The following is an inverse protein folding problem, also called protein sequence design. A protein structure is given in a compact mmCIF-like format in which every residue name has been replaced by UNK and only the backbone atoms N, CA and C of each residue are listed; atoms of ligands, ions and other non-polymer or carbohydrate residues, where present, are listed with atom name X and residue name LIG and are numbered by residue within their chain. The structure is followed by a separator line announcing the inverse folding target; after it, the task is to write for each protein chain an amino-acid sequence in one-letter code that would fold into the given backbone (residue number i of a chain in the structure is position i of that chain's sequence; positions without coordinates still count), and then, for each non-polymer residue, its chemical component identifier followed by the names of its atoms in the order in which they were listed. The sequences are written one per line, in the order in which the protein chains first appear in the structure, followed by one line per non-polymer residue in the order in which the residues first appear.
data_IF_330811479228
#
_entry.id   IF_330811479228
#
_cell.length_a   1.000
_cell.length_b   1.000
_cell.length_c   1.000
_cell.angle_alpha   90.00
_cell.angle_beta   90.00
_cell.angle_gamma   90.00
#
_symmetry.space_group_name_H-M   'P 1'
#
loop_
_entity.id
_entity.type
_entity.pdbx_description
1 polymer ?
#
# COMPACT_ATOMS: atom_id res chain seq x y z
N UNK A 1 -14.88 20.14 -9.84
CA UNK A 1 -14.07 20.64 -9.25
C UNK A 1 -13.30 22.04 -9.13
N UNK A 2 -12.97 22.81 -8.16
CA UNK A 2 -11.81 24.10 -8.63
C UNK A 2 -10.64 23.39 -8.36
N UNK A 3 -9.59 24.34 -8.45
CA UNK A 3 -8.19 24.35 -7.65
C UNK A 3 -8.01 23.78 -6.50
N UNK A 4 -8.64 24.47 -5.54
CA UNK A 4 -8.61 24.50 -4.04
C UNK A 4 -8.81 23.13 -3.93
N UNK A 5 -10.40 22.51 -4.31
CA UNK A 5 -10.44 21.53 -4.38
C UNK A 5 -9.82 20.21 -4.62
N UNK A 6 -9.22 20.32 -5.40
CA UNK A 6 -7.70 19.26 -6.01
C UNK A 6 -6.92 19.50 -5.38
N UNK A 7 -6.29 20.45 -5.03
CA UNK A 7 -5.27 20.53 -4.02
C UNK A 7 -5.42 20.35 -2.83
N UNK A 8 -6.47 20.39 -1.93
CA UNK A 8 -6.97 19.65 -0.54
C UNK A 8 -7.16 17.76 -0.83
N UNK A 9 -7.65 17.77 -1.99
CA UNK A 9 -7.52 15.99 -2.30
C UNK A 9 -6.20 15.52 -2.37
N UNK A 10 -5.34 16.06 -2.99
CA UNK A 10 -4.26 15.49 -3.63
C UNK A 10 -3.79 15.22 -2.30
N UNK A 11 -3.62 16.54 -0.96
CA UNK A 11 -3.37 16.49 -0.25
C UNK A 11 -3.46 14.79 1.05
N UNK A 12 -4.94 14.97 0.67
CA UNK A 12 -5.74 14.28 1.86
C UNK A 12 -5.20 12.10 1.17
N UNK A 13 -5.08 12.15 -0.23
CA UNK A 13 -4.56 11.27 -0.92
C UNK A 13 -3.05 10.73 -0.64
N UNK A 14 -2.10 12.01 -0.68
CA UNK A 14 -0.94 11.43 -0.20
C UNK A 14 -0.44 10.79 1.08
N UNK A 15 -1.44 11.78 2.28
CA UNK A 15 -1.60 11.23 3.33
C UNK A 15 -2.45 9.66 3.44
N UNK A 16 -3.31 9.69 3.05
CA UNK A 16 -3.77 7.83 3.01
C UNK A 16 -2.56 7.24 1.92
N UNK A 17 -2.03 7.57 0.53
CA UNK A 17 -0.72 6.45 0.89
C UNK A 17 0.05 6.20 1.71
N UNK A 18 0.91 7.50 2.30
CA UNK A 18 1.90 7.18 2.96
C UNK A 18 1.39 6.07 4.33
N UNK A 19 0.15 5.98 4.76
CA UNK A 19 -0.63 4.93 6.07
C UNK A 19 -0.36 4.04 5.60
N UNK A 20 -1.46 3.40 3.64
CA UNK A 20 -2.06 2.45 3.57
C UNK A 20 0.00 1.57 3.31
N UNK A 21 0.73 2.65 2.83
CA UNK A 21 2.13 1.87 2.31
C UNK A 21 3.29 1.34 3.58
N UNK A 22 2.59 1.68 5.25
CA UNK A 22 3.60 1.45 6.13
C UNK A 22 2.32 0.14 6.53
N UNK A 23 1.40 0.48 6.73
CA UNK A 23 0.64 -0.63 6.68
C UNK A 23 0.88 -2.41 6.02
N UNK A 24 0.83 -1.76 4.67
CA UNK A 24 1.53 -2.58 3.62
C UNK A 24 2.93 -3.76 3.91
N UNK A 25 3.52 -2.84 4.76
CA UNK A 25 4.89 -3.23 4.65
C UNK A 25 5.07 -4.04 5.80
N UNK A 26 3.64 -3.62 7.27
CA UNK A 26 3.57 -4.28 8.04
C UNK A 26 2.80 -5.42 8.02
N UNK A 27 2.25 -5.94 7.40
CA UNK A 27 1.77 -7.19 6.90
C UNK A 27 2.73 -8.34 6.44
N UNK A 28 3.51 -7.64 5.04
CA UNK A 28 4.37 -8.30 4.80
C UNK A 28 5.92 -8.90 5.77
N UNK A 29 6.21 -7.69 7.01
CA UNK A 29 6.91 -8.36 7.83
C UNK A 29 6.54 -9.67 8.78
N UNK A 30 4.71 -9.29 8.34
CA UNK A 30 4.29 -10.38 9.33
C UNK A 30 3.93 -11.48 9.06
N UNK A 31 3.53 -11.67 7.86
CA UNK A 31 3.45 -12.62 6.73
C UNK A 31 4.86 -13.58 6.86
N UNK A 32 6.25 -12.85 6.77
CA UNK A 32 7.54 -13.31 6.77
C UNK A 32 7.75 -13.42 7.81
N UNK A 33 7.43 -13.77 9.39
CA UNK A 33 7.64 -14.10 10.15
C UNK A 33 6.73 -15.30 10.38
N UNK A 34 5.34 -15.09 10.43
CA UNK A 34 4.64 -16.73 10.24
C UNK A 34 4.81 -17.65 9.22
N UNK A 35 5.79 -16.98 7.91
CA UNK A 35 6.87 -18.00 7.30
C UNK A 35 7.41 -18.68 7.46
N UNK A 36 8.34 -17.91 8.17
CA UNK A 36 9.42 -18.24 8.89
C UNK A 36 9.47 -19.71 10.35
N UNK A 37 8.08 -19.25 10.79
CA UNK A 37 7.80 -20.58 11.92
C UNK A 37 7.32 -21.17 11.10
N UNK A 38 6.37 -21.25 10.74
CA UNK A 38 6.01 -22.74 9.75
C UNK A 38 7.09 -23.68 9.13
N UNK A 39 8.40 -22.68 8.58
CA UNK A 39 9.41 -23.20 8.05
C UNK A 39 10.67 -24.18 9.06
N UNK A 40 10.77 -23.49 10.09
CA UNK A 40 10.99 -23.92 11.36
C UNK A 40 10.38 -25.16 12.02
N UNK A 41 9.12 -25.06 12.32
CA UNK A 41 8.03 -26.21 12.30
C UNK A 41 8.40 -27.46 12.17
N UNK A 42 8.55 -27.17 10.38
CA UNK A 42 8.59 -28.06 9.15
C UNK A 42 10.20 -29.05 9.78
N UNK A 43 11.20 -28.10 9.52
CA UNK A 43 12.01 -28.54 9.83
C UNK A 43 12.96 -29.39 10.76
N UNK A 44 11.56 -29.18 12.10
CA UNK A 44 12.32 -29.49 13.17
C UNK A 44 11.18 -30.91 13.82
N UNK A 45 10.24 -31.26 12.39
CA UNK A 45 9.94 -32.36 12.81
C UNK A 45 8.76 -32.58 13.68
N UNK A 46 8.50 -31.19 14.11
CA UNK A 46 6.84 -30.76 14.66
C UNK A 46 5.65 -31.28 14.39
N UNK A 47 4.78 -31.51 15.26
CA UNK A 47 3.30 -32.27 15.02
C UNK A 47 2.87 -31.46 13.65
N UNK A 48 1.93 -33.00 12.95
CA UNK A 48 1.20 -31.85 12.17
C UNK A 48 0.63 -30.96 12.35
N UNK A 49 -0.70 -30.89 13.26
CA UNK A 49 -1.38 -29.92 14.16
C UNK A 49 -1.17 -28.34 14.19
N UNK A 50 0.57 -28.68 14.91
CA UNK A 50 0.95 -27.52 14.67
C UNK A 50 2.25 -26.78 13.71
N UNK A 51 2.27 -27.55 12.55
CA UNK A 51 2.70 -27.23 11.28
C UNK A 51 1.11 -26.63 10.44
N UNK A 52 0.41 -27.34 10.20
CA UNK A 52 -0.87 -26.82 9.61
C UNK A 52 -1.60 -26.13 10.56
N UNK A 53 -1.30 -25.35 11.60
CA UNK A 53 -2.25 -24.23 12.38
C UNK A 53 -0.91 -22.75 11.79
N UNK A 54 0.54 -23.25 11.57
CA UNK A 54 0.92 -22.00 11.08
C UNK A 54 1.48 -22.17 9.53
N UNK A 55 1.10 -22.77 8.67
CA UNK A 55 0.12 -22.71 7.65
C UNK A 55 -0.55 -21.98 7.41
N UNK A 56 -2.07 -22.11 8.08
CA UNK A 56 -3.36 -20.81 8.51
C UNK A 56 -2.98 -19.54 8.45
N UNK A 57 -2.05 -19.40 9.25
CA UNK A 57 -1.47 -18.28 9.99
C UNK A 57 -0.88 -16.89 8.86
N UNK A 58 -0.13 -18.02 7.90
CA UNK A 58 0.89 -17.70 6.57
C UNK A 58 -0.28 -17.05 5.86
N UNK A 59 -1.20 -17.71 5.70
CA UNK A 59 -2.13 -18.10 4.62
C UNK A 59 -3.10 -16.88 4.98
N UNK A 60 -3.37 -16.63 5.90
CA UNK A 60 -4.55 -15.47 6.43
C UNK A 60 -3.46 -14.07 6.68
N UNK A 61 -2.47 -13.97 6.92
CA UNK A 61 -1.57 -12.51 6.54
C UNK A 61 -0.70 -12.15 5.58
N UNK A 62 -1.03 -13.78 4.28
CA UNK A 62 -0.73 -13.17 2.94
C UNK A 62 -1.71 -12.90 2.53
N UNK A 63 -2.96 -13.00 2.86
CA UNK A 63 -4.68 -12.25 2.15
C UNK A 63 -4.70 -10.54 2.57
N UNK A 64 -4.13 -10.74 3.60
CA UNK A 64 -3.59 -8.77 3.98
C UNK A 64 -2.86 -8.08 3.59
N UNK A 65 -1.84 -9.13 2.60
CA UNK A 65 -0.79 -8.20 1.92
C UNK A 65 -1.70 -8.35 0.96
N UNK A 66 -2.51 -8.89 0.05
CA UNK A 66 -2.86 -8.66 -1.33
C UNK A 66 -4.28 -7.65 -1.11
N UNK A 67 -5.14 -7.75 -0.10
CA UNK A 67 -6.08 -6.51 0.12
C UNK A 67 -5.75 -5.41 0.16
N UNK A 68 -4.11 -5.08 1.42
CA UNK A 68 -3.74 -3.99 1.43
C UNK A 68 -2.97 -3.56 0.21
N UNK A 69 -2.53 -4.11 -0.51
CA UNK A 69 -2.09 -3.48 -2.63
C UNK A 69 -3.36 -3.04 -2.98
N UNK A 70 -3.84 -3.85 -3.21
CA UNK A 70 -5.37 -3.33 -3.55
C UNK A 70 -5.76 -2.29 -3.08
N UNK A 71 -5.98 -1.77 -1.66
CA UNK A 71 -6.24 -0.42 -1.14
C UNK A 71 -5.19 0.45 -1.44
N UNK A 72 -4.03 0.01 -1.52
CA UNK A 72 -2.74 1.12 -1.92
C UNK A 72 -2.80 1.64 -3.94
N UNK A 73 -3.13 0.63 -4.41
CA UNK A 73 -3.23 0.70 -5.69
C UNK A 73 -4.65 1.36 -6.49
N UNK A 74 -5.81 1.24 -5.31
CA UNK A 74 -6.75 2.02 -5.78
C UNK A 74 -6.88 3.79 -5.30
N UNK A 75 -5.85 3.94 -4.09
CA UNK A 75 -5.46 5.34 -4.02
C UNK A 75 -4.36 6.51 -5.21
N UNK A 76 -3.53 5.16 -5.52
CA UNK A 76 -2.81 5.66 -6.43
C UNK A 76 -3.31 6.06 -7.56
N UNK A 77 -4.54 4.96 -7.86
CA UNK A 77 -5.05 5.51 -9.57
C UNK A 77 -5.89 6.51 -9.32
N UNK A 78 -6.83 7.09 -7.91
CA UNK A 78 -7.62 8.37 -7.25
C UNK A 78 -5.86 9.20 -8.09
N UNK A 79 -4.60 9.40 -6.97
CA UNK A 79 -3.82 10.20 -7.32
C UNK A 79 -3.56 10.90 -9.09
N UNK A 80 -3.44 9.71 -9.44
CA UNK A 80 -3.08 9.99 -10.98
C UNK A 80 -4.49 10.73 -11.63
N UNK A 81 -5.97 10.30 -11.61
CA UNK A 81 -6.83 11.14 -11.66
C UNK A 81 -6.88 12.72 -11.44
N UNK A 82 -6.38 12.88 -9.77
CA UNK A 82 -6.16 14.39 -9.57
C UNK A 82 -4.91 15.22 -10.21
N UNK A 83 -3.68 14.41 -10.29
CA UNK A 83 -2.87 14.61 -10.98
C UNK A 83 -3.43 15.36 -12.63
N UNK A 84 -4.12 14.69 -13.31
CA UNK A 84 -4.74 15.18 -14.55
C UNK A 84 -5.59 15.79 -14.50
N UNK A 85 -6.56 16.15 -13.33
CA UNK A 85 -7.51 16.68 -13.24
C UNK A 85 -6.68 18.46 -12.90
N UNK A 86 -5.44 18.55 -12.23
CA UNK A 86 -4.91 19.41 -12.16
C UNK A 86 -4.50 20.69 -12.84
N UNK A 87 -3.75 19.58 -13.93
CA UNK A 87 -3.70 20.23 -15.45
C UNK A 87 -4.38 21.05 -15.81
N UNK A 88 -5.57 21.31 -15.57
CA UNK A 88 -6.37 22.56 -15.95
C UNK A 88 -6.60 23.66 -15.29
N UNK A 89 -5.65 23.71 -14.79
CA UNK A 89 -5.95 24.75 -13.13
C UNK A 89 -3.77 25.63 -13.18
N UNK A 90 -3.05 26.00 -13.92
CA UNK A 90 -2.39 26.83 -13.80
C UNK A 90 -1.94 27.30 -12.72
N UNK A 91 -2.36 27.37 -11.62
CA UNK A 91 -2.47 27.94 -10.37
C UNK A 91 -2.02 27.01 -9.42
N UNK A 92 -1.90 25.96 -9.90
CA UNK A 92 -1.51 24.11 -9.04
C UNK A 92 -0.04 23.70 -9.46
N UNK A 93 0.59 24.48 -11.14
CA UNK A 93 1.40 24.04 -11.95
C UNK A 93 2.56 24.62 -10.63
N UNK A 94 3.55 23.68 -10.22
CA UNK A 94 5.06 23.85 -9.53
C UNK A 94 3.96 23.82 -7.39
N UNK A 95 2.79 23.59 -7.86
CA UNK A 95 2.59 23.18 -5.91
C UNK A 95 3.31 21.72 -5.48
N UNK A 96 3.41 22.02 -4.37
CA UNK A 96 4.39 20.98 -3.50
C UNK A 96 3.43 19.47 -3.77
N UNK A 97 1.95 19.84 -3.60
CA UNK A 97 1.19 18.26 -3.80
C UNK A 97 1.25 18.01 -5.19
N UNK A 98 1.26 18.81 -5.86
CA UNK A 98 1.21 17.80 -7.01
C UNK A 98 2.45 17.40 -7.63
N UNK A 99 3.53 18.32 -7.10
CA UNK A 99 5.05 17.59 -7.32
C UNK A 99 5.09 15.93 -6.57
N UNK A 100 4.68 16.11 -5.65
CA UNK A 100 4.85 14.97 -4.36
C UNK A 100 4.07 13.71 -4.95
N UNK A 101 2.98 14.31 -5.39
CA UNK A 101 2.01 13.39 -6.32
C UNK A 101 2.69 12.52 -7.67
N UNK A 102 3.20 13.43 -8.36
CA UNK A 102 4.11 12.76 -9.52
C UNK A 102 5.18 11.97 -8.88
N UNK A 103 5.81 12.76 -7.97
CA UNK A 103 6.90 11.07 -7.54
C UNK A 103 6.44 10.40 -6.60
N UNK A 104 5.29 9.77 -6.41
CA UNK A 104 4.55 8.69 -6.02
C UNK A 104 4.78 8.31 -7.28
N UNK A 105 3.64 8.60 -8.13
CA UNK A 105 3.57 8.00 -9.70
C UNK A 105 4.51 6.97 -10.13
N UNK A 106 5.61 8.07 -10.13
CA UNK A 106 7.08 7.69 -10.43
C UNK A 106 8.08 6.67 -9.90
N UNK A 107 7.78 6.58 -8.20
CA UNK A 107 8.11 5.42 -7.39
C UNK A 107 7.45 3.69 -7.38
N UNK A 108 5.94 4.20 -7.68
CA UNK A 108 5.11 3.35 -7.84
C UNK A 108 4.63 2.75 -9.30
N UNK A 109 6.35 2.18 -9.59
CA UNK A 109 5.86 1.16 -11.10
C UNK A 109 5.70 -0.05 -10.07
N UNK A 110 4.12 -0.61 -10.27
CA UNK A 110 3.89 -1.86 -10.00
C UNK A 110 4.03 -2.45 -11.64
#
# INVERSE_FOLDING_TARGET
MNASAVQKQLNIKLGAVKRLSKEHDLYKEETEQHKTKHDQLVKDGSDEWDVKNAMRMHEESSKMITDSRARLNRVIEEIQDLVESAKKYTELDGSDELSKAKTILQEVKL
#
